data_IF_152455335242
#
_entry.id   IF_152455335242
#
_cell.length_a   1.000
_cell.length_b   1.000
_cell.length_c   1.000
_cell.angle_alpha   90.00
_cell.angle_beta   90.00
_cell.angle_gamma   90.00
#
_symmetry.space_group_name_H-M   'P 1'
#
loop_
_entity.id
_entity.type
_entity.pdbx_description
1 polymer ?
#
# COMPACT_ATOMS: atom_id res chain seq x y z
N UNK A 1 -12.61 14.79 -33.99
CA UNK A 1 -13.69 14.83 -33.10
C UNK A 1 -13.56 13.46 -32.09
N UNK A 2 -13.40 12.42 -32.48
CA UNK A 2 -13.51 10.87 -31.95
C UNK A 2 -12.45 11.14 -30.87
N UNK A 3 -11.05 11.87 -30.27
CA UNK A 3 -10.19 11.42 -29.37
C UNK A 3 -10.54 12.44 -28.71
N UNK A 4 -10.32 14.13 -29.32
CA UNK A 4 -10.33 15.29 -28.58
C UNK A 4 -11.14 16.16 -28.09
N UNK A 5 -12.49 15.42 -28.79
CA UNK A 5 -13.90 16.23 -28.80
C UNK A 5 -13.55 17.59 -29.49
N UNK A 6 -12.45 17.91 -30.24
CA UNK A 6 -12.66 19.39 -31.09
C UNK A 6 -13.07 19.06 -32.08
N UNK A 7 -13.69 19.69 -33.14
CA UNK A 7 -13.79 19.72 -34.11
C UNK A 7 -12.57 20.48 -34.87
N UNK A 8 -12.57 19.91 -36.07
CA UNK A 8 -11.25 20.18 -37.53
C UNK A 8 -10.44 21.89 -37.16
N UNK A 9 -11.60 22.43 -37.50
CA UNK A 9 -11.27 23.86 -37.51
C UNK A 9 -11.12 24.33 -35.98
N UNK A 10 -11.70 23.50 -35.24
CA UNK A 10 -11.02 23.90 -33.34
C UNK A 10 -9.28 23.79 -33.71
N UNK A 11 -9.25 22.25 -33.99
CA UNK A 11 -8.11 21.64 -33.83
C UNK A 11 -7.05 22.62 -34.53
N UNK A 12 -7.15 23.11 -36.25
CA UNK A 12 -6.42 24.26 -36.37
C UNK A 12 -6.38 25.55 -36.20
N UNK A 13 -7.17 25.82 -35.53
CA UNK A 13 -6.81 27.28 -34.82
C UNK A 13 -5.86 27.36 -33.48
N UNK A 14 -6.23 26.57 -32.32
CA UNK A 14 -5.68 25.67 -31.74
C UNK A 14 -4.02 25.32 -32.34
N UNK A 15 -3.79 24.88 -33.41
CA UNK A 15 -2.50 24.65 -33.58
C UNK A 15 -2.02 26.03 -34.26
N UNK A 16 -2.55 26.76 -34.80
CA UNK A 16 -1.89 28.06 -35.21
C UNK A 16 -1.36 28.79 -34.35
N UNK A 17 -2.50 29.05 -33.06
CA UNK A 17 -2.57 29.91 -31.84
C UNK A 17 -0.55 29.42 -31.00
N UNK A 18 -0.90 27.94 -30.95
CA UNK A 18 0.50 27.41 -30.29
C UNK A 18 1.46 27.34 -31.42
N UNK A 19 1.64 27.20 -32.46
CA UNK A 19 2.58 27.98 -33.53
C UNK A 19 3.14 29.43 -33.68
N UNK A 20 2.25 30.39 -33.37
CA UNK A 20 2.23 31.93 -33.28
C UNK A 20 2.97 31.62 -32.03
N UNK A 21 2.22 31.68 -30.68
CA UNK A 21 2.46 32.16 -29.37
C UNK A 21 3.28 31.38 -28.32
N UNK A 22 3.49 29.85 -29.25
CA UNK A 22 4.23 29.23 -28.10
C UNK A 22 3.22 28.67 -26.55
N UNK A 23 2.42 28.90 -26.72
CA UNK A 23 0.92 28.58 -25.69
C UNK A 23 -0.42 28.44 -26.45
N UNK A 24 -1.08 27.87 -26.10
CA UNK A 24 -2.78 27.87 -26.13
C UNK A 24 -3.26 28.00 -24.70
N UNK A 25 -4.26 29.36 -25.83
CA UNK A 25 -5.10 30.03 -24.79
C UNK A 25 -6.67 29.73 -24.50
N UNK A 26 -7.11 29.41 -22.98
CA UNK A 26 -8.40 28.24 -23.06
C UNK A 26 -9.18 30.30 -23.04
N UNK A 27 -9.97 29.83 -24.16
CA UNK A 27 -10.87 31.01 -24.13
C UNK A 27 -12.11 30.94 -23.31
N UNK A 28 -12.51 30.14 -22.73
CA UNK A 28 -13.37 29.76 -21.52
C UNK A 28 -13.20 31.26 -20.27
N UNK A 29 -14.18 31.98 -20.50
CA UNK A 29 -14.13 33.01 -19.33
C UNK A 29 -13.58 33.10 -18.07
N UNK A 30 -13.64 31.89 -17.97
CA UNK A 30 -13.12 31.23 -16.13
C UNK A 30 -13.26 29.44 -16.68
N UNK A 31 -12.08 29.41 -15.82
CA UNK A 31 -11.59 27.70 -15.54
C UNK A 31 -13.04 26.50 -15.13
N UNK A 32 -13.53 25.89 -15.37
CA UNK A 32 -14.54 25.27 -14.75
C UNK A 32 -14.51 25.00 -13.68
N UNK A 33 -15.41 25.23 -12.70
CA UNK A 33 -15.30 25.01 -11.07
C UNK A 33 -14.45 23.82 -10.40
N UNK A 34 -14.81 22.90 -11.52
CA UNK A 34 -14.48 21.48 -10.85
C UNK A 34 -13.60 20.73 -12.06
N UNK A 35 -12.80 21.16 -12.48
CA UNK A 35 -12.23 20.23 -13.63
C UNK A 35 -11.85 18.60 -13.67
N UNK A 36 -12.30 18.18 -12.24
CA UNK A 36 -11.81 17.11 -12.12
C UNK A 36 -12.52 16.30 -11.04
N UNK A 37 -14.06 16.40 -11.40
CA UNK A 37 -14.55 15.76 -10.54
C UNK A 37 -14.16 14.10 -10.19
N UNK A 38 -14.33 14.45 -9.07
CA UNK A 38 -14.29 12.57 -8.86
C UNK A 38 -15.77 11.65 -8.55
N UNK A 39 -15.69 10.98 -9.58
CA UNK A 39 -17.14 9.72 -9.40
C UNK A 39 -16.89 8.78 -8.56
N UNK A 40 -15.99 8.22 -8.30
CA UNK A 40 -15.53 7.42 -7.63
C UNK A 40 -14.80 7.90 -6.25
N UNK A 41 -15.78 8.04 -4.94
CA UNK A 41 -14.84 7.70 -3.22
C UNK A 41 -14.17 6.92 -3.07
N UNK A 42 -13.44 7.09 -1.72
CA UNK A 42 -12.76 5.65 -0.91
C UNK A 42 -13.97 4.62 -0.57
N UNK A 43 -15.47 4.97 -0.38
CA UNK A 43 -16.20 4.44 -0.01
C UNK A 43 -16.26 3.41 -0.71
N UNK A 44 -16.05 3.39 -2.12
CA UNK A 44 -16.64 2.86 -3.22
C UNK A 44 -15.51 1.39 -3.49
N UNK A 45 -14.41 2.15 -3.01
CA UNK A 45 -12.82 1.59 -2.95
C UNK A 45 -12.98 -0.08 -1.76
N UNK A 46 -13.62 0.62 -1.22
CA UNK A 46 -13.55 -0.45 0.34
C UNK A 46 -14.74 -1.06 -0.03
N UNK A 47 -16.18 -0.79 -0.92
CA UNK A 47 -16.87 -1.84 -1.17
C UNK A 47 -16.67 -2.90 -1.78
N UNK A 48 -16.02 -1.78 -3.15
CA UNK A 48 -15.22 -3.31 -3.82
C UNK A 48 -14.36 -4.53 -3.30
N UNK A 49 -13.56 -3.95 -2.63
CA UNK A 49 -12.41 -4.69 -1.68
C UNK A 49 -13.62 -5.89 -0.94
N UNK A 50 -14.67 -5.50 -0.58
CA UNK A 50 -15.85 -6.46 0.69
C UNK A 50 -15.93 -7.59 -0.89
N UNK A 51 -16.12 -7.19 -1.66
CA UNK A 51 -16.97 -7.62 -3.03
C UNK A 51 -15.64 -8.66 -3.36
N UNK A 52 -14.45 -7.99 -3.69
CA UNK A 52 -13.78 -8.76 -4.05
C UNK A 52 -12.89 -9.77 -3.23
N UNK A 53 -12.84 -10.19 -1.97
CA UNK A 53 -12.80 -10.47 -0.76
C UNK A 53 -13.77 -11.59 -0.83
N UNK A 54 -15.02 -11.10 -1.03
CA UNK A 54 -16.18 -12.45 -0.91
C UNK A 54 -15.90 -13.43 -1.80
N UNK A 55 -15.65 -12.78 -3.35
CA UNK A 55 -15.65 -13.64 -4.32
C UNK A 55 -14.51 -14.14 -5.20
N UNK A 56 -13.68 -13.82 -4.53
CA UNK A 56 -11.89 -14.48 -4.65
C UNK A 56 -11.62 -13.70 -6.43
N UNK A 57 -11.71 -12.33 -6.26
CA UNK A 57 -11.31 -11.28 -7.02
C UNK A 57 -11.62 -11.94 -8.51
N UNK A 58 -12.88 -11.22 -8.99
CA UNK A 58 -13.08 -11.48 -10.13
C UNK A 58 -12.80 -10.79 -11.50
N UNK A 59 -12.20 -11.07 -12.35
CA UNK A 59 -11.88 -10.47 -13.74
C UNK A 59 -13.17 -8.96 -13.88
N UNK A 60 -12.64 -7.83 -14.56
CA UNK A 60 -13.23 -6.80 -14.59
C UNK A 60 -14.87 -7.02 -15.23
N UNK A 61 -14.78 -7.38 -16.27
CA UNK A 61 -16.31 -8.01 -16.66
C UNK A 61 -17.16 -8.44 -15.98
N UNK A 62 -16.44 -9.50 -15.24
CA UNK A 62 -17.44 -10.23 -14.04
C UNK A 62 -17.22 -9.74 -12.91
N UNK A 63 -16.47 -8.86 -12.46
CA UNK A 63 -16.51 -8.11 -11.08
C UNK A 63 -18.02 -6.82 -11.67
N UNK A 64 -17.66 -6.36 -12.72
CA UNK A 64 -18.61 -5.05 -13.42
C UNK A 64 -20.24 -5.72 -13.28
N UNK A 65 -19.99 -7.00 -13.51
CA UNK A 65 -21.64 -7.61 -13.50
C UNK A 65 -22.22 -7.82 -12.30
N UNK A 66 -20.88 -8.62 -11.15
CA UNK A 66 -21.25 -8.53 -9.68
C UNK A 66 -22.46 -7.17 -9.42
N UNK A 67 -21.05 -6.09 -9.61
CA UNK A 67 -21.44 -4.96 -8.83
C UNK A 67 -22.82 -4.59 -9.13
N UNK A 68 -23.16 -4.72 -10.61
CA UNK A 68 -24.58 -4.08 -10.64
C UNK A 68 -25.83 -5.10 -10.72
N UNK A 69 -25.74 -6.05 -10.31
CA UNK A 69 -26.46 -7.07 -9.36
C UNK A 69 -26.30 -6.56 -8.23
N UNK A 70 -25.71 -6.01 -7.71
CA UNK A 70 -25.97 -5.73 -6.45
C UNK A 70 -26.50 -4.58 -6.07
N UNK A 71 -26.92 -4.02 -6.98
CA UNK A 71 -27.54 -2.70 -7.63
C UNK A 71 -29.15 -3.28 -7.83
N UNK A 72 -29.16 -4.04 -8.94
CA UNK A 72 -30.33 -3.76 -9.66
C UNK A 72 -31.06 -5.15 -9.52
N UNK A 73 -30.91 -5.96 -8.96
CA UNK A 73 -31.05 -7.64 -8.62
C UNK A 73 -31.42 -7.37 -7.01
N UNK A 74 -30.25 -6.66 -6.12
CA UNK A 74 -30.60 -7.23 -5.11
C UNK A 74 -31.07 -5.84 -4.33
N UNK A 75 -31.03 -4.89 -4.93
CA UNK A 75 -31.44 -3.44 -4.32
C UNK A 75 -30.39 -2.39 -3.03
N UNK A 76 -29.04 -3.50 -3.27
CA UNK A 76 -28.23 -2.01 -2.61
C UNK A 76 -27.64 -1.13 -2.96
N UNK A 77 -28.37 -0.40 -2.24
CA UNK A 77 -27.85 1.22 -2.97
C UNK A 77 -26.33 1.19 -2.80
N UNK A 78 -25.69 1.12 -2.21
CA UNK A 78 -24.55 1.25 -2.08
C UNK A 78 -23.14 0.75 -3.21
N UNK A 79 -24.05 0.05 -3.84
CA UNK A 79 -23.78 -0.36 -5.39
C UNK A 79 -23.85 0.73 -6.61
N UNK A 80 -24.97 1.93 -6.27
CA UNK A 80 -25.74 2.51 -7.09
C UNK A 80 -24.09 3.45 -7.69
N UNK A 81 -23.39 3.95 -7.36
CA UNK A 81 -22.37 4.25 -8.16
C UNK A 81 -21.32 3.53 -9.05
N UNK A 82 -21.34 2.24 -8.59
CA UNK A 82 -20.81 1.33 -9.06
C UNK A 82 -21.05 0.71 -10.17
N UNK A 83 -22.70 0.29 -9.69
CA UNK A 83 -23.55 -0.47 -10.86
C UNK A 83 -23.17 0.03 -12.60
N UNK A 84 -22.43 1.21 -12.18
CA UNK A 84 -22.14 1.89 -13.96
C UNK A 84 -20.72 1.97 -14.05
N UNK A 85 -20.17 1.36 -13.22
CA UNK A 85 -18.12 1.20 -13.53
C UNK A 85 -17.70 0.76 -14.96
N UNK A 86 -16.73 1.37 -15.25
CA UNK A 86 -15.96 1.04 -16.74
C UNK A 86 -14.86 -0.13 -15.69
N UNK A 87 -14.74 -1.34 -16.79
CA UNK A 87 -13.48 -2.05 -16.81
C UNK A 87 -12.41 -1.53 -16.30
N UNK A 88 -11.97 -0.26 -16.85
CA UNK A 88 -10.77 0.23 -16.40
C UNK A 88 -10.98 1.20 -15.33
N UNK A 89 -11.93 1.81 -14.77
CA UNK A 89 -12.12 2.19 -13.56
C UNK A 89 -12.37 1.39 -12.10
N UNK A 90 -12.35 0.10 -12.59
CA UNK A 90 -12.08 -1.37 -11.23
C UNK A 90 -10.84 -1.11 -11.21
N UNK A 91 -10.25 -1.42 -11.64
CA UNK A 91 -8.52 -1.81 -12.29
C UNK A 91 -8.22 -0.42 -11.55
N UNK A 92 -8.82 0.80 -11.70
CA UNK A 92 -8.17 2.05 -11.26
C UNK A 92 -8.61 1.93 -9.74
N UNK A 93 -9.62 1.80 -9.15
CA UNK A 93 -10.03 1.57 -7.68
C UNK A 93 -9.15 0.55 -7.08
N UNK A 94 -9.09 -0.38 -7.39
CA UNK A 94 -8.15 -1.85 -6.89
C UNK A 94 -6.55 -0.97 -6.90
N UNK A 95 -6.28 -0.12 -7.82
CA UNK A 95 -4.73 0.37 -7.73
C UNK A 95 -5.26 1.29 -6.54
N UNK A 96 -6.24 1.93 -5.78
CA UNK A 96 -5.70 3.11 -4.80
C UNK A 96 -5.75 2.55 -3.50
N UNK A 97 -5.01 3.44 -2.53
CA UNK A 97 -4.58 3.36 -1.22
C UNK A 97 -5.00 2.63 -0.50
N UNK A 98 -6.66 3.11 -0.83
CA UNK A 98 -8.24 2.67 0.51
C UNK A 98 -8.33 0.75 -0.06
N UNK A 99 -8.22 0.73 -1.27
CA UNK A 99 -8.63 -0.47 -1.44
C UNK A 99 -7.43 -1.95 -1.02
N UNK A 100 -6.15 -1.31 -1.61
CA UNK A 100 -5.02 -1.50 -1.13
C UNK A 100 -5.04 -2.06 0.34
N UNK A 101 -5.47 -1.03 1.33
CA UNK A 101 -5.16 -1.47 2.89
C UNK A 101 -5.72 -2.15 3.27
N UNK A 102 -7.47 -1.87 2.68
CA UNK A 102 -8.42 -2.96 3.37
C UNK A 102 -8.33 -4.44 2.78
N UNK A 103 -7.62 -5.16 1.61
CA UNK A 103 -7.39 -5.98 0.91
C UNK A 103 -6.11 -6.74 1.24
N UNK A 104 -4.88 -6.06 2.03
CA UNK A 104 -3.76 -6.29 2.94
C UNK A 104 -4.49 -6.74 3.86
N UNK A 105 -4.28 -8.19 4.25
CA UNK A 105 -4.09 -8.92 5.49
C UNK A 105 -2.68 -9.14 6.39
N UNK A 106 -2.27 -8.31 6.69
CA UNK A 106 -1.14 -8.18 7.79
C UNK A 106 -1.92 -9.22 8.88
N UNK A 107 -1.44 -10.69 8.38
CA UNK A 107 -0.91 -11.54 9.39
C UNK A 107 0.59 -11.64 10.07
N UNK A 108 0.42 -11.51 11.65
CA UNK A 108 1.31 -11.18 12.70
C UNK A 108 2.28 -11.95 11.72
N UNK A 109 3.60 -12.07 11.90
CA UNK A 109 4.35 -13.15 11.80
C UNK A 109 4.75 -14.26 13.01
N UNK A 110 4.17 -15.56 12.79
CA UNK A 110 4.39 -16.35 13.38
C UNK A 110 5.85 -16.30 14.21
N UNK A 111 6.42 -16.22 15.32
CA UNK A 111 7.53 -16.05 15.83
C UNK A 111 7.81 -17.37 15.93
N UNK A 112 8.87 -17.87 15.31
CA UNK A 112 9.83 -19.39 16.31
C UNK A 112 11.07 -18.72 16.82
N UNK A 113 11.11 -19.75 17.81
CA UNK A 113 11.62 -19.73 19.13
C UNK A 113 13.47 -19.65 18.23
N UNK A 114 14.09 -18.30 18.50
CA UNK A 114 15.61 -18.61 17.65
C UNK A 114 16.28 -18.99 19.49
N UNK A 115 17.43 -19.70 18.94
CA UNK A 115 18.39 -20.09 19.79
C UNK A 115 19.67 -18.65 19.87
N UNK A 116 19.52 -17.74 19.39
CA UNK A 116 19.88 -16.61 18.92
C UNK A 116 19.79 -15.99 20.62
N UNK A 117 21.32 -15.59 20.89
CA UNK A 117 21.37 -15.86 22.93
C UNK A 117 21.36 -16.55 23.35
N UNK A 118 21.52 -17.86 23.34
CA UNK A 118 21.83 -19.13 24.25
C UNK A 118 23.02 -18.79 24.56
N UNK A 119 23.38 -18.97 26.64
CA UNK A 119 24.27 -18.54 26.91
C UNK A 119 24.83 -20.56 26.66
N UNK A 120 26.07 -20.41 26.16
CA UNK A 120 26.65 -22.22 25.71
C UNK A 120 28.43 -21.41 26.13
N UNK A 121 28.88 -22.32 27.09
CA UNK A 121 30.50 -22.43 26.82
C UNK A 121 30.75 -22.62 25.79
N UNK A 122 32.01 -22.01 25.10
CA UNK A 122 32.89 -21.95 24.35
C UNK A 122 33.73 -23.92 24.43
N UNK A 123 33.65 -24.89 22.83
CA UNK A 123 34.36 -25.81 22.76
C UNK A 123 35.60 -25.45 21.66
N UNK A 124 37.10 -24.99 22.30
CA UNK A 124 37.39 -24.13 21.56
C UNK A 124 38.19 -25.96 20.88
N UNK A 125 38.71 -27.12 21.33
CA UNK A 125 39.39 -27.89 21.27
C UNK A 125 40.93 -27.96 20.69
N UNK A 126 41.59 -27.17 21.34
CA UNK A 126 42.44 -26.14 21.52
C UNK A 126 42.78 -25.36 20.11
N UNK A 127 42.00 -25.11 19.71
CA UNK A 127 42.51 -23.76 17.93
C UNK A 127 41.68 -22.23 19.14
N UNK A 128 42.84 -21.65 18.41
CA UNK A 128 42.34 -19.61 18.21
C UNK A 128 41.36 -19.21 18.25
N UNK A 129 40.62 -18.18 18.68
CA UNK A 129 39.67 -17.69 18.37
C UNK A 129 38.16 -18.06 19.11
N UNK A 130 38.15 -18.37 20.35
CA UNK A 130 37.21 -18.85 21.01
C UNK A 130 37.24 -17.42 22.10
N UNK A 131 36.30 -16.29 22.31
CA UNK A 131 36.64 -15.57 23.75
C UNK A 131 34.84 -16.31 24.94
N UNK A 132 35.46 -16.44 25.89
CA UNK A 132 34.52 -16.92 26.91
C UNK A 132 34.20 -15.16 27.47
N UNK A 133 33.08 -15.04 27.67
CA UNK A 133 32.50 -13.89 28.04
C UNK A 133 31.45 -13.97 29.05
N UNK A 134 31.89 -13.31 30.15
CA UNK A 134 30.81 -13.60 31.65
C UNK A 134 30.83 -12.07 32.17
N UNK A 135 29.71 -11.96 32.90
CA UNK A 135 29.07 -10.91 33.29
C UNK A 135 29.11 -11.27 34.90
N UNK A 136 30.18 -10.60 35.82
CA UNK A 136 29.85 -10.68 37.72
C UNK A 136 29.15 -9.30 37.85
N UNK A 137 28.43 -9.36 38.66
CA UNK A 137 27.53 -8.78 39.40
C UNK A 137 28.74 -8.21 40.61
N UNK A 138 29.01 -6.53 40.84
CA UNK A 138 29.66 -6.09 42.09
C UNK A 138 28.91 -6.09 43.23
N UNK A 139 27.37 -6.57 43.67
CA UNK A 139 26.48 -6.84 44.36
C UNK A 139 25.91 -5.16 44.41
N UNK A 140 24.47 -5.05 44.82
CA UNK A 140 24.04 -3.80 45.30
C UNK A 140 24.11 -3.38 46.47
N UNK A 141 24.24 -1.97 46.87
CA UNK A 141 24.52 -1.26 48.03
C UNK A 141 23.17 -0.16 48.49
N UNK A 142 23.01 -0.11 49.46
CA UNK A 142 21.51 0.14 49.89
C UNK A 142 20.60 0.70 48.45
N UNK A 143 20.51 -0.63 48.08
CA UNK A 143 19.67 -0.64 47.03
C UNK A 143 19.54 -0.10 45.58
N UNK A 144 20.92 0.40 45.38
CA UNK A 144 21.37 0.90 44.34
C UNK A 144 21.55 -0.04 43.52
N UNK A 145 21.37 -0.38 42.48
CA UNK A 145 22.17 -1.45 41.69
C UNK A 145 24.08 -1.87 41.40
N UNK A 146 24.47 -2.39 41.62
CA UNK A 146 25.73 -2.39 41.64
C UNK A 146 26.47 -2.56 39.91
N UNK A 147 27.39 -2.23 39.87
CA UNK A 147 27.74 -2.21 38.03
C UNK A 147 27.86 -3.78 37.55
N UNK A 148 27.96 -4.17 36.37
CA UNK A 148 28.07 -5.82 35.70
C UNK A 148 29.67 -5.22 34.95
N UNK A 149 30.55 -5.96 35.51
CA UNK A 149 31.98 -5.97 35.24
C UNK A 149 31.86 -7.32 33.96
N UNK A 150 32.52 -6.88 32.61
CA UNK A 150 32.03 -8.05 31.92
C UNK A 150 33.62 -8.39 31.32
N UNK A 151 34.21 -9.94 31.71
CA UNK A 151 35.13 -10.52 31.51
C UNK A 151 35.24 -11.07 30.52
N UNK A 152 36.01 -10.96 29.74
CA UNK A 152 36.61 -11.39 28.07
C UNK A 152 37.87 -11.90 28.24
N UNK A 153 37.79 -13.20 28.69
CA UNK A 153 38.80 -14.57 28.52
C UNK A 153 39.01 -14.89 27.25
N UNK A 154 40.18 -15.42 26.31
CA UNK A 154 40.41 -15.95 25.52
C UNK A 154 40.44 -17.25 26.05
N UNK A 155 40.20 -18.41 25.52
CA UNK A 155 39.78 -19.70 25.87
C UNK A 155 41.08 -20.61 25.59
N UNK A 156 42.22 -19.86 24.67
CA UNK A 156 43.22 -20.89 24.70
C UNK A 156 44.23 -20.66 25.71
N UNK A 157 44.02 -21.88 26.38
CA UNK A 157 46.09 -21.92 26.98
C UNK A 157 46.26 -23.58 27.07
#
# INVERSE_FOLDING_TARGET
>A
AKVTGYSDAQLTRLIAQQRRTGHIRDHRLRPPARPFATVYTTADALLLAEVDEALGQLSGPATKRALWRMCHVFGDKRFERLAEISNGHIYNLRGRRAYRSARTTFRATRGTPSPIGQRRRPRPEGRPGFARVDTVHSGDRDGEKGAYVINMVDEVT
#
